data_IF_832313089611
#
_entry.id   IF_832313089611
#
_cell.length_a   1.000
_cell.length_b   1.000
_cell.length_c   1.000
_cell.angle_alpha   90.00
_cell.angle_beta   90.00
_cell.angle_gamma   90.00
#
_symmetry.space_group_name_H-M   'P 1'
#
loop_
_entity.id
_entity.type
_entity.pdbx_description
1 polymer ?
#
# COMPACT_ATOMS: atom_id res chain seq x y z
N UNK A 1 31.21 -1.78 17.37
CA UNK A 1 30.56 -0.84 16.52
C UNK A 1 29.10 -0.46 17.11
N UNK A 2 28.40 -1.62 16.66
CA UNK A 2 26.74 -2.15 17.28
C UNK A 2 26.80 -2.01 18.63
N UNK A 3 27.68 -2.84 19.15
CA UNK A 3 26.93 -3.17 21.00
C UNK A 3 27.80 -1.99 21.74
N UNK A 4 28.68 -1.65 21.18
CA UNK A 4 29.35 -0.34 21.39
C UNK A 4 28.56 1.00 21.39
N UNK A 5 27.48 1.20 20.19
CA UNK A 5 26.65 2.46 20.23
C UNK A 5 25.51 1.73 21.49
N UNK A 6 24.88 0.25 21.66
CA UNK A 6 23.93 -0.03 22.39
C UNK A 6 24.13 0.70 23.98
N UNK A 7 26.08 0.32 24.03
CA UNK A 7 26.57 0.63 25.17
C UNK A 7 26.32 1.90 26.22
N UNK A 8 26.40 2.55 24.92
CA UNK A 8 26.46 4.18 25.08
C UNK A 8 24.82 4.33 25.30
N UNK A 9 23.98 4.16 24.85
CA UNK A 9 22.80 4.54 25.03
C UNK A 9 22.06 3.99 25.72
N UNK A 10 22.16 2.76 26.79
CA UNK A 10 21.82 2.30 27.81
C UNK A 10 22.59 2.91 29.30
N UNK A 11 23.66 3.57 28.89
CA UNK A 11 23.66 4.64 29.84
C UNK A 11 23.81 5.81 30.05
N UNK A 12 22.97 6.40 28.94
CA UNK A 12 22.65 8.28 28.51
C UNK A 12 21.07 7.94 29.06
N UNK A 13 20.45 6.84 28.35
CA UNK A 13 19.10 6.74 28.86
C UNK A 13 18.40 5.13 29.53
N UNK A 14 17.16 5.10 30.38
CA UNK A 14 16.86 4.21 30.68
C UNK A 14 15.86 3.33 29.92
N UNK A 15 16.64 2.29 28.97
CA UNK A 15 16.09 1.56 28.10
C UNK A 15 16.55 0.12 28.08
N UNK A 16 16.23 -1.02 27.17
CA UNK A 16 16.24 -2.20 27.58
C UNK A 16 16.54 -3.10 26.32
N UNK A 17 17.57 -3.55 26.05
CA UNK A 17 17.68 -4.06 24.67
C UNK A 17 16.92 -5.74 24.69
N UNK A 18 15.68 -5.80 24.22
CA UNK A 18 14.95 -6.58 23.32
C UNK A 18 15.51 -7.17 22.62
N UNK A 19 16.45 -7.79 22.68
CA UNK A 19 17.38 -8.24 21.03
C UNK A 19 16.72 -8.39 19.78
N UNK A 20 16.79 -9.04 18.80
CA UNK A 20 16.29 -9.15 17.64
C UNK A 20 14.86 -8.69 17.56
N UNK A 21 14.53 -7.25 16.67
CA UNK A 21 13.33 -6.84 16.26
C UNK A 21 12.37 -7.91 15.90
N UNK A 22 11.08 -8.30 16.75
CA UNK A 22 10.20 -9.03 15.80
C UNK A 22 8.73 -8.19 15.67
N UNK A 23 8.71 -6.81 15.94
CA UNK A 23 7.67 -6.18 16.34
C UNK A 23 7.87 -4.72 16.13
N UNK A 24 7.59 -4.32 15.37
CA UNK A 24 7.73 -2.29 15.40
C UNK A 24 6.53 -1.37 14.48
N UNK A 25 6.12 -0.87 15.16
CA UNK A 25 4.61 -0.22 15.29
C UNK A 25 3.83 -1.00 14.53
N UNK A 26 3.23 -2.38 14.86
CA UNK A 26 2.20 -3.17 14.42
C UNK A 26 2.85 -3.78 13.01
N UNK A 27 4.51 -3.42 12.89
CA UNK A 27 4.10 -4.68 11.53
C UNK A 27 5.29 -5.95 12.35
N UNK A 28 4.87 -7.08 11.74
CA UNK A 28 5.45 -8.24 12.03
C UNK A 28 7.30 -8.44 11.29
N UNK A 29 8.06 -8.60 11.63
CA UNK A 29 9.26 -8.89 11.18
C UNK A 29 10.20 -9.87 11.65
N UNK A 30 10.33 -11.28 10.78
CA UNK A 30 10.50 -12.27 10.47
C UNK A 30 12.23 -12.15 9.96
N UNK A 31 13.24 -11.80 10.68
CA UNK A 31 14.30 -12.23 10.08
C UNK A 31 15.33 -13.74 9.85
N UNK A 32 15.48 -13.82 8.61
CA UNK A 32 16.38 -15.26 8.59
C UNK A 32 17.30 -14.79 7.78
N UNK A 33 18.27 -15.95 7.62
CA UNK A 33 19.06 -16.03 6.51
C UNK A 33 19.35 -15.67 5.68
N UNK A 34 17.86 -15.68 4.69
CA UNK A 34 17.65 -15.06 3.45
C UNK A 34 17.16 -13.92 3.40
N UNK A 35 17.20 -13.23 4.31
CA UNK A 35 16.38 -11.95 4.39
C UNK A 35 15.52 -11.55 5.64
N UNK A 36 14.72 -10.29 5.69
CA UNK A 36 14.39 -9.78 6.55
C UNK A 36 12.73 -10.03 5.81
N UNK A 37 11.75 -10.31 6.34
CA UNK A 37 10.44 -10.59 5.96
C UNK A 37 9.27 -9.69 7.08
N UNK A 38 8.94 -8.48 6.49
CA UNK A 38 7.87 -7.55 7.07
C UNK A 38 6.74 -7.76 6.22
N UNK A 39 5.81 -8.23 7.72
CA UNK A 39 4.10 -7.97 7.25
C UNK A 39 2.68 -7.27 8.38
N UNK A 40 2.25 -7.47 8.36
CA UNK A 40 1.05 -6.39 8.85
C UNK A 40 -0.39 -7.01 9.26
N UNK A 41 -0.20 -8.43 9.45
CA UNK A 41 -1.15 -9.73 9.29
C UNK A 41 -2.39 -9.35 10.75
N UNK A 42 -1.74 -8.96 11.66
CA UNK A 42 -2.70 -8.24 13.05
C UNK A 42 -3.02 -7.45 12.65
N UNK A 43 -2.74 -6.08 12.09
CA UNK A 43 -3.41 -5.12 11.63
C UNK A 43 -4.02 -5.08 10.62
N UNK A 44 -3.93 -5.59 9.16
CA UNK A 44 -4.99 -5.78 8.64
C UNK A 44 -6.26 -6.67 9.17
N UNK A 45 -6.03 -7.86 9.86
CA UNK A 45 -7.44 -8.53 10.88
C UNK A 45 -8.19 -7.51 11.45
N UNK A 46 -7.43 -6.51 12.50
CA UNK A 46 -8.12 -5.82 12.71
C UNK A 46 -9.01 -4.42 12.35
N UNK A 47 -8.57 -4.92 10.74
CA UNK A 47 -9.54 -3.42 10.45
C UNK A 47 -10.66 -4.35 9.67
N UNK A 48 -10.50 -5.35 9.40
CA UNK A 48 -11.38 -6.68 9.03
C UNK A 48 -12.37 -6.73 10.18
N UNK A 49 -11.84 -6.54 11.20
CA UNK A 49 -12.72 -6.50 12.49
C UNK A 49 -13.52 -5.25 12.56
N UNK A 50 -13.10 -4.33 12.56
CA UNK A 50 -13.78 -2.60 12.58
C UNK A 50 -14.42 -2.74 11.80
N UNK A 51 -14.91 -2.85 10.60
CA UNK A 51 -15.62 -2.35 9.32
C UNK A 51 -16.45 -4.01 9.12
N UNK A 52 -16.74 -4.76 9.99
CA UNK A 52 -17.20 -5.85 9.99
C UNK A 52 -17.34 -6.69 8.50
N UNK A 53 -15.91 -7.16 8.26
CA UNK A 53 -15.60 -7.97 6.95
C UNK A 53 -14.90 -8.66 7.44
N UNK A 54 -14.52 -9.55 8.31
CA UNK A 54 -13.69 -10.95 9.00
C UNK A 54 -14.16 -12.02 8.32
N UNK A 55 -15.59 -12.29 7.74
CA UNK A 55 -16.00 -13.53 7.47
C UNK A 55 -16.62 -12.96 5.77
N UNK A 56 -15.97 -12.21 5.11
CA UNK A 56 -16.35 -11.45 3.79
C UNK A 56 -15.42 -12.47 2.61
N UNK A 57 -16.20 -12.78 1.93
CA UNK A 57 -15.99 -13.32 0.52
C UNK A 57 -14.73 -12.85 -0.01
N UNK A 58 -13.20 -13.24 -0.21
CA UNK A 58 -11.84 -13.22 -0.52
C UNK A 58 -12.11 -12.57 -1.74
N UNK A 59 -11.81 -11.35 -2.53
CA UNK A 59 -11.57 -11.35 -4.12
C UNK A 59 -9.92 -10.95 -4.86
N UNK A 60 -9.83 -11.28 -5.62
CA UNK A 60 -8.50 -11.78 -5.96
C UNK A 60 -7.71 -10.57 -6.59
N UNK A 61 -8.69 -9.15 -6.87
CA UNK A 61 -8.55 -7.84 -7.43
C UNK A 61 -8.63 -6.67 -6.27
N UNK A 62 -7.48 -5.91 -6.10
CA UNK A 62 -8.36 -4.91 -5.16
C UNK A 62 -8.97 -4.01 -5.73
N UNK A 63 -9.36 -3.58 -6.95
CA UNK A 63 -10.16 -2.50 -7.70
C UNK A 63 -10.70 -3.42 -8.72
N UNK A 64 -11.74 -2.85 -9.14
CA UNK A 64 -12.30 -3.35 -10.70
C UNK A 64 -11.90 -2.48 -11.61
N UNK A 65 -11.07 -3.22 -12.75
CA UNK A 65 -10.64 -2.32 -13.76
C UNK A 65 -11.67 -1.72 -14.68
N UNK A 66 -13.10 -1.95 -14.68
CA UNK A 66 -14.11 -1.49 -15.35
C UNK A 66 -14.72 0.12 -14.37
N UNK A 67 -14.39 -0.30 -13.10
CA UNK A 67 -15.09 0.54 -12.48
C UNK A 67 -14.46 1.90 -12.52
N UNK A 68 -15.34 2.81 -13.29
CA UNK A 68 -15.10 4.23 -13.27
C UNK A 68 -16.07 4.99 -12.56
N UNK A 69 -15.08 5.56 -11.17
CA UNK A 69 -15.42 6.35 -10.30
C UNK A 69 -15.78 7.76 -10.12
N UNK A 70 -16.45 8.32 -10.42
CA UNK A 70 -16.72 9.74 -10.86
C UNK A 70 -17.27 10.76 -9.21
N UNK A 71 -17.05 11.87 -8.88
CA UNK A 71 -17.47 12.79 -7.98
C UNK A 71 -19.13 12.94 -8.08
N UNK A 72 -19.91 13.37 -8.94
CA UNK A 72 -21.55 13.18 -8.64
C UNK A 72 -21.81 11.70 -9.87
N UNK A 73 -21.43 10.50 -8.85
CA UNK A 73 -22.36 9.34 -9.69
C UNK A 73 -23.74 9.30 -9.51
N UNK A 74 -24.56 10.02 -8.54
CA UNK A 74 -25.89 10.55 -8.69
C UNK A 74 -25.96 9.58 -7.27
N UNK A 75 -25.45 8.95 -6.51
CA UNK A 75 -25.46 7.80 -5.49
C UNK A 75 -25.76 9.36 -4.38
N UNK A 76 -26.53 8.30 -3.30
CA UNK A 76 -26.45 9.18 -1.81
C UNK A 76 -25.17 8.97 -1.39
N UNK A 77 -24.81 9.77 -0.17
CA UNK A 77 -23.30 10.34 0.16
C UNK A 77 -23.53 9.47 1.38
N UNK A 78 -22.16 9.13 1.62
CA UNK A 78 -22.04 8.25 2.62
C UNK A 78 -21.18 8.89 3.71
N UNK A 79 -21.07 8.41 5.21
CA UNK A 79 -20.79 9.40 6.11
C UNK A 79 -19.09 9.55 6.20
N UNK A 80 -18.96 10.85 5.98
CA UNK A 80 -17.43 11.27 5.79
C UNK A 80 -16.08 10.94 6.47
N UNK A 81 -16.74 10.52 8.23
CA UNK A 81 -16.14 10.33 9.43
C UNK A 81 -15.53 8.64 8.96
N UNK A 82 -16.38 7.52 8.67
CA UNK A 82 -16.16 6.27 8.45
C UNK A 82 -15.27 6.11 7.15
N UNK A 83 -15.68 7.16 5.75
CA UNK A 83 -14.93 6.61 4.85
C UNK A 83 -13.63 7.35 5.35
N UNK A 84 -13.28 8.46 5.97
CA UNK A 84 -12.09 8.92 6.45
C UNK A 84 -11.10 7.96 6.96
N UNK A 85 -11.72 7.42 7.89
CA UNK A 85 -11.01 6.46 8.75
C UNK A 85 -10.89 5.13 7.91
N UNK A 86 -11.54 4.51 7.26
CA UNK A 86 -10.98 3.29 6.45
C UNK A 86 -10.28 3.31 5.61
N UNK A 87 -9.84 4.94 4.56
CA UNK A 87 -9.10 5.13 3.84
C UNK A 87 -7.39 5.62 4.76
N UNK A 88 -7.61 6.11 5.50
CA UNK A 88 -6.54 6.17 6.75
C UNK A 88 -5.73 4.72 6.96
N UNK A 89 -6.54 4.02 7.42
CA UNK A 89 -6.48 2.21 7.97
C UNK A 89 -5.44 1.92 6.55
N UNK A 90 -6.40 1.81 5.15
CA UNK A 90 -5.64 1.28 3.65
C UNK A 90 -4.48 2.14 3.65
N UNK A 91 -4.38 3.50 3.79
CA UNK A 91 -3.28 4.33 4.05
C UNK A 91 -1.52 3.93 4.41
N UNK A 92 -2.58 3.66 5.47
CA UNK A 92 -1.27 2.53 6.79
C UNK A 92 -0.68 1.35 6.09
N UNK A 93 -1.08 0.38 5.56
CA UNK A 93 -1.11 -1.07 5.15
C UNK A 93 -0.42 -0.90 4.04
N UNK A 94 -0.56 0.73 3.10
CA UNK A 94 0.53 0.79 1.78
C UNK A 94 1.89 0.66 2.19
N UNK A 95 2.41 0.54 3.47
CA UNK A 95 3.92 1.05 3.94
C UNK A 95 4.88 -0.59 3.73
N UNK A 96 3.84 -1.90 4.00
CA UNK A 96 3.91 -3.07 3.67
C UNK A 96 3.50 -3.48 2.49
N UNK A 97 2.46 -3.19 1.75
CA UNK A 97 1.60 -3.94 0.95
C UNK A 97 0.85 -2.60 -0.46
N UNK A 98 2.43 -2.87 -1.44
CA UNK A 98 2.50 -1.76 -2.50
C UNK A 98 1.66 -2.26 -3.50
N UNK A 99 0.86 -3.18 -3.33
CA UNK A 99 -0.22 -3.84 -4.19
C UNK A 99 -1.69 -2.70 -3.85
N UNK A 100 -1.72 -2.33 -2.57
CA UNK A 100 -3.04 -1.67 -2.38
C UNK A 100 -2.96 0.00 -2.66
N UNK A 101 -1.15 0.46 -2.88
CA UNK A 101 -1.10 1.69 -3.14
C UNK A 101 -1.73 2.40 -4.09
N UNK A 102 -2.16 2.11 -5.72
CA UNK A 102 -2.77 2.34 -6.21
C UNK A 102 -4.48 2.93 -5.86
N UNK A 103 -5.04 1.71 -5.00
CA UNK A 103 -6.40 1.54 -4.58
C UNK A 103 -6.61 2.54 -3.60
N UNK A 104 -5.65 2.95 -2.33
CA UNK A 104 -5.70 3.91 -1.77
C UNK A 104 -5.84 4.94 -1.82
N UNK A 105 -4.81 5.41 -3.42
CA UNK A 105 -4.42 6.73 -3.93
C UNK A 105 -5.75 7.31 -4.67
N UNK A 106 -6.46 6.26 -5.92
CA UNK A 106 -7.64 6.90 -6.12
C UNK A 106 -8.52 6.79 -4.90
N UNK A 107 -8.86 6.33 -4.45
CA UNK A 107 -10.22 6.11 -3.18
C UNK A 107 -10.03 7.33 -2.00
N UNK A 108 -8.78 7.71 -1.70
CA UNK A 108 -8.51 8.90 -0.96
C UNK A 108 -9.00 10.19 -1.93
N UNK A 109 -9.13 10.78 -3.23
CA UNK A 109 -9.46 11.70 -3.57
C UNK A 109 -11.04 11.99 -3.75
N UNK A 110 -11.72 10.70 -2.87
CA UNK A 110 -13.20 11.39 -2.75
C UNK A 110 -13.26 11.51 -1.16
N UNK A 111 -12.07 11.68 -0.46
CA UNK A 111 -12.42 11.82 1.30
C UNK A 111 -13.41 12.86 1.54
N UNK A 112 -13.75 14.08 0.94
CA UNK A 112 -14.14 15.40 0.95
C UNK A 112 -15.98 14.95 0.83
N UNK A 113 -16.22 13.98 -0.01
CA UNK A 113 -17.90 13.94 -0.37
C UNK A 113 -17.69 12.17 -1.12
N UNK A 114 -17.62 11.56 -0.13
CA UNK A 114 -17.70 9.92 -0.48
C UNK A 114 -19.38 9.32 -0.82
N UNK A 115 -19.54 9.04 -1.79
CA UNK A 115 -20.99 8.20 -2.13
C UNK A 115 -20.85 6.83 -1.77
N UNK A 116 -22.00 6.17 -1.96
CA UNK A 116 -22.61 4.91 -1.88
C UNK A 116 -21.43 3.86 -2.71
N UNK A 117 -21.00 4.32 -3.69
CA UNK A 117 -20.20 3.58 -5.19
C UNK A 117 -18.95 3.45 -4.55
N UNK A 118 -18.68 4.78 -3.83
CA UNK A 118 -17.09 5.17 -3.88
C UNK A 118 -16.88 4.06 -2.12
N UNK A 119 -17.80 4.38 -1.37
CA UNK A 119 -17.65 3.20 0.31
C UNK A 119 -17.79 1.50 -0.35
N UNK A 120 -18.67 1.20 -1.67
CA UNK A 120 -18.55 -0.16 -2.03
C UNK A 120 -17.00 -0.76 -2.85
N UNK A 121 -16.36 0.59 -3.20
CA UNK A 121 -15.15 -0.08 -4.09
C UNK A 121 -14.41 0.04 -3.01
N UNK A 122 -14.25 0.60 -1.48
CA UNK A 122 -13.09 0.51 -0.56
C UNK A 122 -13.70 -0.60 0.16
N UNK A 123 -14.81 -1.13 0.16
CA UNK A 123 -15.55 -2.36 0.68
C UNK A 123 -14.40 -3.62 0.01
N UNK A 124 -14.61 -3.25 -1.56
CA UNK A 124 -13.91 -4.63 -1.71
C UNK A 124 -12.43 -4.23 -2.06
N UNK A 125 -12.05 -3.53 -1.51
CA UNK A 125 -10.24 -3.36 -1.16
C UNK A 125 -10.43 -4.06 0.00
N UNK A 126 -11.16 -4.27 1.13
CA UNK A 126 -11.13 -4.57 2.13
C UNK A 126 -11.63 -6.29 1.58
N UNK A 127 -12.37 -6.96 0.99
CA UNK A 127 -12.49 -8.12 0.34
C UNK A 127 -11.32 -9.02 -0.21
N UNK A 128 -10.49 -8.02 -0.78
CA UNK A 128 -8.85 -8.40 -1.74
C UNK A 128 -8.09 -8.36 -0.23
N UNK A 129 -7.91 -7.55 0.60
CA UNK A 129 -6.98 -8.02 1.96
C UNK A 129 -7.62 -9.07 3.37
N UNK A 130 -8.61 -9.55 3.06
CA UNK A 130 -9.37 -10.84 3.20
C UNK A 130 -8.10 -12.07 2.73
N UNK A 131 -8.17 -12.21 1.60
CA UNK A 131 -8.00 -13.25 0.89
C UNK A 131 -6.35 -13.26 0.65
N UNK A 132 -5.39 -12.04 1.62
CA UNK A 132 -4.14 -11.48 0.87
C UNK A 132 -3.46 -11.35 2.32
N UNK A 133 -4.12 -11.45 3.50
CA UNK A 133 -3.76 -11.05 4.90
C UNK A 133 -1.92 -11.36 5.32
N UNK A 134 -1.47 -12.62 4.63
CA UNK A 134 -0.08 -13.06 4.92
C UNK A 134 0.75 -12.46 3.90
N UNK A 135 0.45 -11.16 2.96
CA UNK A 135 0.92 -10.67 2.42
C UNK A 135 1.77 -9.80 2.90
N UNK A 136 3.38 -9.34 2.38
CA UNK A 136 4.09 -8.43 3.40
C UNK A 136 5.06 -8.59 2.12
N UNK A 137 6.65 -8.19 2.60
CA UNK A 137 8.01 -7.57 1.77
C UNK A 137 8.67 -8.22 2.27
N UNK A 138 9.62 -8.94 1.43
CA UNK A 138 10.82 -9.92 1.62
C UNK A 138 12.17 -8.98 0.91
N UNK A 139 12.31 -8.34 2.27
CA UNK A 139 14.16 -7.96 1.81
C UNK A 139 15.47 -9.25 1.44
N UNK A 140 15.49 -9.42 0.72
CA UNK A 140 16.69 -10.30 0.57
C UNK A 140 18.28 -9.52 0.52
N UNK A 141 19.12 -10.31 0.84
CA UNK A 141 20.75 -9.87 1.24
C UNK A 141 20.85 -10.22 -0.59
N UNK A 142 21.46 -9.30 -1.06
CA UNK A 142 21.80 -9.41 -2.27
C UNK A 142 23.80 -8.87 -2.89
N UNK A 143 23.97 -8.91 -2.96
CA UNK A 143 25.52 -8.52 -3.62
C UNK A 143 26.11 -7.83 -4.29
N UNK A 144 25.36 -7.49 -5.16
CA UNK A 144 24.87 -6.21 -6.43
C UNK A 144 23.70 -5.37 -6.00
N UNK A 145 24.06 -4.04 -6.22
CA UNK A 145 23.04 -3.58 -5.98
C UNK A 145 22.68 -2.79 -7.20
N UNK A 146 21.72 -3.03 -8.01
CA UNK A 146 21.02 -2.60 -9.01
C UNK A 146 19.73 -2.24 -8.99
N UNK A 147 19.49 -0.49 -9.34
CA UNK A 147 18.06 0.12 -9.21
C UNK A 147 17.55 -0.09 -10.58
N UNK A 148 16.68 -0.84 -10.46
CA UNK A 148 15.68 -0.34 -11.93
C UNK A 148 14.58 0.11 -11.75
N UNK A 149 14.33 0.91 -12.70
CA UNK A 149 13.10 2.18 -12.65
C UNK A 149 12.21 2.02 -13.96
N UNK A 150 10.94 2.20 -13.29
CA UNK A 150 9.65 1.58 -14.54
C UNK A 150 8.99 3.03 -14.33
N UNK A 151 8.62 3.45 -15.38
CA UNK A 151 7.77 4.55 -15.35
C UNK A 151 6.65 4.11 -16.52
N UNK A 152 4.90 4.46 -16.11
CA UNK A 152 4.32 4.34 -16.39
C UNK A 152 3.17 5.10 -17.19
N UNK A 153 2.65 5.73 -18.05
CA UNK A 153 1.62 6.82 -18.10
C UNK A 153 0.20 6.21 -18.56
N UNK A 154 -1.15 6.66 -18.29
CA UNK A 154 -1.69 6.51 -18.65
C UNK A 154 -2.53 7.93 -18.53
N UNK A 155 -3.26 8.11 -20.10
CA UNK A 155 -3.82 9.19 -20.35
C UNK A 155 -5.75 9.02 -20.21
N UNK A 156 -6.01 10.02 -19.83
CA UNK A 156 -7.65 10.84 -19.39
C UNK A 156 -8.27 9.36 -18.67
N UNK A 157 -7.01 9.40 -17.17
CA UNK A 157 -7.45 8.65 -16.26
C UNK A 157 -8.48 8.83 -15.63
N UNK A 158 -8.71 9.61 -15.37
CA UNK A 158 -10.24 10.61 -14.31
C UNK A 158 -10.97 11.54 -15.55
N UNK A 159 -12.39 10.70 -15.30
CA UNK A 159 -13.43 11.12 -16.09
C UNK A 159 -13.68 12.56 -15.55
N UNK A 160 -13.58 13.22 -14.16
CA UNK A 160 -13.77 14.11 -13.62
C UNK A 160 -12.75 15.19 -14.22
N UNK A 161 -11.26 14.63 -14.15
CA UNK A 161 -10.17 15.96 -14.15
C UNK A 161 -9.68 15.79 -15.71
N UNK A 162 -9.87 14.90 -16.18
CA UNK A 162 -8.92 14.40 -17.73
C UNK A 162 -7.79 14.08 -17.28
N UNK A 163 -7.02 14.24 -16.65
CA UNK A 163 -5.55 14.43 -15.97
C UNK A 163 -4.77 13.07 -16.15
N UNK A 164 -3.84 13.74 -16.70
CA UNK A 164 -3.29 12.20 -17.39
C UNK A 164 -2.28 11.92 -15.90
N UNK A 165 -2.37 10.95 -15.70
CA UNK A 165 -1.74 9.82 -14.56
C UNK A 165 -0.33 9.40 -15.03
N UNK A 166 0.92 9.41 -13.88
CA UNK A 166 2.05 8.74 -14.28
C UNK A 166 2.09 8.35 -13.16
N UNK A 167 2.70 6.79 -13.12
CA UNK A 167 3.50 6.48 -12.24
C UNK A 167 4.67 5.86 -12.30
N UNK A 168 5.79 5.90 -11.11
CA UNK A 168 7.06 5.70 -11.01
C UNK A 168 7.24 4.35 -10.02
N UNK A 169 7.93 3.58 -10.38
CA UNK A 169 8.20 2.03 -9.73
C UNK A 169 9.85 2.01 -9.30
N UNK A 170 10.46 2.39 -8.63
CA UNK A 170 11.62 2.19 -8.39
C UNK A 170 11.68 1.17 -7.65
N UNK A 171 12.43 -0.30 -8.24
CA UNK A 171 12.69 -1.55 -7.64
C UNK A 171 13.89 -1.64 -7.10
N UNK A 172 14.73 -1.87 -6.37
CA UNK A 172 16.00 -1.99 -5.39
C UNK A 172 15.84 -3.67 -5.29
N UNK A 173 17.03 -4.38 -5.66
CA UNK A 173 16.55 -5.63 -5.22
C UNK A 173 17.16 -5.95 -3.75
N UNK A 174 18.46 -5.13 -3.25
CA UNK A 174 18.77 -5.35 -1.86
C UNK A 174 17.76 -4.51 -0.91
N UNK A 175 16.77 -3.29 -0.80
CA UNK A 175 15.84 -2.91 -0.13
C UNK A 175 14.36 -2.43 -1.21
N UNK A 176 13.22 -4.03 -0.99
CA UNK A 176 11.93 -3.44 -1.19
C UNK A 176 11.52 -2.42 -0.58
N UNK A 177 11.72 -2.29 0.52
CA UNK A 177 11.12 -1.14 1.07
C UNK A 177 11.46 0.23 0.60
N UNK A 178 12.50 0.44 -0.06
CA UNK A 178 12.33 1.38 -1.07
C UNK A 178 11.69 1.57 -2.26
N UNK A 179 10.77 0.57 -2.55
CA UNK A 179 9.68 0.50 -3.73
C UNK A 179 8.52 1.50 -3.85
N UNK A 180 9.20 2.94 -3.85
CA UNK A 180 8.22 3.97 -4.19
C UNK A 180 7.59 3.53 -5.14
N UNK A 181 6.18 3.28 -5.24
CA UNK A 181 5.24 3.55 -6.14
C UNK A 181 4.59 4.75 -6.09
N UNK A 182 4.96 6.10 -6.93
CA UNK A 182 4.47 7.66 -6.82
C UNK A 182 3.30 7.67 -8.08
N UNK A 183 2.10 7.85 -7.58
CA UNK A 183 1.04 8.58 -8.58
C UNK A 183 1.32 10.13 -8.76
N UNK A 184 1.72 10.40 -9.37
CA UNK A 184 1.51 11.87 -9.77
C UNK A 184 0.14 12.36 -10.52
N UNK A 185 -0.58 13.45 -10.57
CA UNK A 185 -1.11 13.50 -11.73
C UNK A 185 -0.71 15.04 -12.39
N UNK A 186 -0.51 15.50 -13.41
CA UNK A 186 -0.01 16.48 -14.08
C UNK A 186 -0.96 17.20 -14.99
N UNK A 187 -1.13 18.62 -15.25
CA UNK A 187 -2.35 19.07 -16.06
C UNK A 187 -1.98 19.12 -16.97
N UNK A 188 -0.40 18.49 -17.68
CA UNK A 188 0.56 19.38 -18.87
C UNK A 188 0.38 17.14 -19.76
N UNK A 189 0.68 17.47 -20.61
CA UNK A 189 0.36 16.34 -21.70
C UNK A 189 1.62 15.63 -21.37
N UNK A 190 1.70 14.35 -21.08
CA UNK A 190 2.58 13.72 -21.45
C UNK A 190 2.85 12.85 -22.54
N UNK A 191 3.00 13.07 -23.12
CA UNK A 191 3.93 12.68 -24.54
C UNK A 191 4.82 10.41 -24.35
N UNK A 192 3.62 9.70 -24.86
CA UNK A 192 3.63 8.48 -25.09
C UNK A 192 5.17 7.79 -25.01
N UNK A 193 5.03 6.88 -23.66
CA UNK A 193 5.80 5.70 -24.05
C UNK A 193 5.31 4.57 -23.13
N UNK A 194 5.31 3.16 -24.38
CA UNK A 194 4.52 2.01 -23.60
C UNK A 194 5.45 1.29 -23.28
N UNK A 195 5.02 0.52 -21.98
CA UNK A 195 5.99 -0.69 -21.11
C UNK A 195 4.91 -1.41 -20.35
N UNK A 196 4.46 -2.37 -21.17
CA UNK A 196 3.72 -3.62 -20.60
C UNK A 196 4.06 -4.56 -19.57
N UNK A 197 3.76 -4.05 -18.23
CA UNK A 197 4.24 -4.99 -17.41
C UNK A 197 3.12 -6.28 -17.39
N UNK A 198 3.24 -7.38 -17.59
CA UNK A 198 2.80 -8.46 -17.32
C UNK A 198 4.11 -9.61 -16.40
N UNK A 199 4.51 -9.71 -15.28
CA UNK A 199 4.67 -10.96 -15.00
C UNK A 199 5.20 -10.13 -13.64
N UNK A 200 4.61 -9.77 -12.84
CA UNK A 200 4.80 -9.48 -11.18
C UNK A 200 4.06 -11.34 -10.55
N UNK A 201 4.92 -12.17 -10.38
CA UNK A 201 4.16 -13.48 -9.30
C UNK A 201 4.92 -12.86 -7.72
N UNK A 202 3.46 -12.49 -6.81
CA UNK A 202 3.66 -12.65 -5.62
C UNK A 202 4.13 -13.87 -4.95
N UNK A 203 5.16 -13.70 -3.94
CA UNK A 203 5.27 -15.04 -3.38
C UNK A 203 4.42 -14.78 -1.77
#
# INVERSE_FOLDING_TARGET
MIQEFKSEMLTAFEMTDLGEMSYFLGMEISQSQKGIFICQRKYAYEILKIFSMENSKPIGTPLCQILKLCKDDKSDKVDVGIYRSLIGCLLYLTSTRLDLTFAASLLSRFMNSPSVTHFQAAKRVLRYLRGSMDHGIMFKKVDKMELIGYTDSYWVGSIDDMRSTYGFFLYNWVCPGLSRYCVMESGCVASLYYARLRNLKWA
#
